data_IF_813536733486
#
_entry.id   IF_813536733486
#
_cell.length_a   1.000
_cell.length_b   1.000
_cell.length_c   1.000
_cell.angle_alpha   90.00
_cell.angle_beta   90.00
_cell.angle_gamma   90.00
#
_symmetry.space_group_name_H-M   'P 1'
#
loop_
_entity.id
_entity.type
_entity.pdbx_description
1 polymer ?
#
# COMPACT_ATOMS: atom_id res chain seq x y z
N UNK A 1 0.52 27.48 5.31
CA UNK A 1 1.97 27.41 5.03
C UNK A 1 2.32 25.83 4.28
N UNK A 2 2.85 26.18 2.83
CA UNK A 2 3.28 25.08 2.07
C UNK A 2 4.32 24.28 2.96
N UNK A 3 4.73 22.69 2.16
CA UNK A 3 5.03 22.16 2.77
C UNK A 3 6.75 21.71 3.09
N UNK A 4 6.85 22.91 2.21
CA UNK A 4 8.63 23.02 2.14
C UNK A 4 8.91 24.21 3.19
N UNK A 5 7.85 25.25 3.22
CA UNK A 5 8.36 26.66 4.15
C UNK A 5 8.17 25.67 5.77
N UNK A 6 7.09 24.81 5.56
CA UNK A 6 6.82 23.87 6.94
C UNK A 6 8.61 23.31 7.33
N UNK A 7 8.89 22.56 6.45
CA UNK A 7 10.20 22.20 6.03
C UNK A 7 11.34 22.67 6.73
N UNK A 8 11.02 23.84 6.09
CA UNK A 8 12.62 25.04 6.62
C UNK A 8 12.59 25.15 8.01
N UNK A 9 11.18 25.59 8.45
CA UNK A 9 11.13 26.16 9.56
C UNK A 9 11.09 25.03 10.87
N UNK A 10 10.89 23.88 10.74
CA UNK A 10 10.86 22.51 11.58
C UNK A 10 11.96 21.50 11.63
N UNK A 11 12.96 21.78 10.28
CA UNK A 11 13.68 20.79 9.70
C UNK A 11 14.45 21.24 8.41
N UNK A 12 15.51 22.18 9.01
CA UNK A 12 16.24 22.99 7.47
C UNK A 12 17.13 22.11 7.16
N UNK A 13 17.84 21.36 7.47
CA UNK A 13 18.39 20.46 6.55
C UNK A 13 18.02 19.30 6.19
N UNK A 14 16.67 19.25 6.23
CA UNK A 14 15.90 18.25 6.01
C UNK A 14 15.44 19.25 4.17
N UNK A 15 15.03 20.41 4.49
CA UNK A 15 14.31 21.44 3.24
C UNK A 15 15.57 21.39 2.45
N UNK A 16 16.90 21.79 2.76
CA UNK A 16 18.02 21.64 2.15
C UNK A 16 18.54 20.34 1.36
N UNK A 17 18.15 19.56 2.03
CA UNK A 17 18.16 17.81 1.19
C UNK A 17 17.27 17.73 0.05
N UNK A 18 16.17 18.53 0.49
CA UNK A 18 14.82 18.35 -0.59
C UNK A 18 15.13 19.30 -1.83
N UNK A 19 15.62 20.44 -1.05
CA UNK A 19 16.31 21.34 -2.67
C UNK A 19 17.35 20.77 -3.44
N UNK A 20 18.26 20.33 -2.57
CA UNK A 20 19.33 19.87 -3.32
C UNK A 20 18.55 18.21 -4.88
N UNK A 21 17.59 17.73 -4.16
CA UNK A 21 16.91 16.45 -4.70
C UNK A 21 16.19 17.09 -5.96
N UNK A 22 15.70 18.06 -5.77
CA UNK A 22 14.63 18.74 -6.77
C UNK A 22 15.56 19.25 -7.89
N UNK A 23 16.70 20.17 -7.50
CA UNK A 23 17.80 20.60 -8.63
C UNK A 23 18.16 19.56 -8.89
N UNK A 24 18.77 18.11 -8.48
CA UNK A 24 19.01 17.01 -8.99
C UNK A 24 18.55 16.00 -10.01
N UNK A 25 17.42 16.29 -9.80
CA UNK A 25 16.40 15.76 -10.81
C UNK A 25 16.48 16.66 -11.92
N UNK A 26 16.52 18.22 -12.06
CA UNK A 26 16.19 18.94 -13.18
C UNK A 26 17.56 18.56 -13.71
N UNK A 27 19.02 18.33 -13.38
CA UNK A 27 20.12 18.54 -13.89
C UNK A 27 20.28 17.21 -14.38
N UNK A 28 19.80 16.37 -13.92
CA UNK A 28 19.65 14.61 -14.33
C UNK A 28 18.87 14.57 -15.36
N UNK A 29 17.22 15.04 -15.43
CA UNK A 29 16.60 15.09 -16.79
C UNK A 29 17.20 15.22 -18.48
N UNK A 30 17.94 16.04 -18.66
CA UNK A 30 18.63 16.27 -20.07
C UNK A 30 19.70 15.31 -20.16
N UNK A 31 20.19 14.62 -18.99
CA UNK A 31 21.00 13.97 -19.28
C UNK A 31 20.55 12.59 -19.64
N UNK A 32 19.63 12.22 -18.94
CA UNK A 32 18.69 11.27 -18.74
C UNK A 32 18.47 10.74 -20.42
N UNK A 33 17.59 11.76 -20.91
CA UNK A 33 17.03 12.08 -22.57
C UNK A 33 17.92 11.59 -23.32
N UNK A 34 19.08 12.33 -23.32
CA UNK A 34 20.60 11.67 -24.56
C UNK A 34 20.80 10.75 -24.06
N UNK A 35 20.57 9.78 -22.93
CA UNK A 35 21.52 8.65 -22.92
C UNK A 35 19.90 8.08 -23.41
N UNK A 36 18.84 8.12 -23.66
CA UNK A 36 17.91 7.30 -23.69
C UNK A 36 17.75 7.75 -25.51
N UNK A 37 17.71 8.81 -25.95
CA UNK A 37 17.96 8.85 -27.65
C UNK A 37 19.18 8.19 -28.15
N UNK A 38 19.91 8.08 -27.28
CA UNK A 38 21.28 7.15 -27.58
C UNK A 38 21.17 6.03 -27.99
N UNK A 39 19.99 5.05 -26.86
CA UNK A 39 20.06 3.70 -26.83
C UNK A 39 20.40 3.30 -25.97
N UNK A 40 21.39 3.95 -24.61
CA UNK A 40 22.61 4.08 -24.12
C UNK A 40 21.44 3.53 -22.89
N UNK A 41 20.29 3.90 -22.31
CA UNK A 41 19.34 3.45 -21.35
C UNK A 41 17.78 2.96 -21.51
N UNK A 42 18.00 2.53 -22.84
CA UNK A 42 16.46 1.87 -22.84
C UNK A 42 16.59 0.43 -22.50
N UNK A 43 16.45 0.85 -21.07
CA UNK A 43 16.44 -0.53 -19.68
C UNK A 43 15.26 -1.99 -20.55
N UNK A 44 14.48 -1.22 -21.04
CA UNK A 44 12.97 -1.89 -21.29
C UNK A 44 13.06 -1.30 -22.43
N UNK A 45 12.09 -2.71 -23.63
CA UNK A 45 12.33 -2.05 -25.09
C UNK A 45 11.15 -1.38 -25.53
N UNK A 46 9.43 -1.77 -24.51
CA UNK A 46 8.55 -1.06 -24.26
C UNK A 46 8.42 0.36 -23.74
N UNK A 47 9.74 0.48 -22.85
CA UNK A 47 9.50 1.97 -22.09
C UNK A 47 9.84 3.25 -23.18
N UNK A 48 8.88 4.31 -23.29
CA UNK A 48 8.92 5.54 -23.39
C UNK A 48 9.89 6.37 -22.88
N UNK A 49 10.30 7.25 -23.26
CA UNK A 49 11.64 8.45 -22.39
C UNK A 49 10.63 8.98 -21.13
N UNK A 50 9.21 9.22 -21.52
CA UNK A 50 8.75 9.76 -20.61
C UNK A 50 8.89 8.58 -19.11
N UNK A 51 8.52 7.44 -19.70
CA UNK A 51 8.57 6.76 -18.53
C UNK A 51 9.59 6.30 -17.96
N UNK A 52 11.23 6.30 -18.43
CA UNK A 52 12.07 6.44 -18.06
C UNK A 52 12.74 7.57 -17.06
N UNK A 53 12.15 8.97 -17.28
CA UNK A 53 12.54 10.54 -17.00
C UNK A 53 11.43 10.25 -15.45
N UNK A 54 10.31 9.68 -15.63
CA UNK A 54 9.42 9.37 -14.31
C UNK A 54 10.15 8.77 -13.64
N UNK A 55 10.79 7.75 -13.99
CA UNK A 55 11.35 6.55 -12.67
C UNK A 55 13.07 7.09 -12.15
N UNK A 56 13.25 7.62 -12.85
CA UNK A 56 14.42 8.70 -12.71
C UNK A 56 14.66 9.42 -11.40
N UNK A 57 13.10 10.42 -11.95
CA UNK A 57 12.83 11.30 -10.82
C UNK A 57 11.90 10.56 -9.38
N UNK A 58 11.74 9.89 -9.18
CA UNK A 58 11.17 8.67 -8.42
C UNK A 58 12.06 8.67 -7.84
N UNK A 59 12.99 7.51 -8.30
CA UNK A 59 14.10 7.34 -7.28
C UNK A 59 15.09 7.89 -6.82
N UNK A 60 14.97 9.63 -6.73
CA UNK A 60 15.77 10.65 -6.09
C UNK A 60 15.04 10.76 -4.91
N UNK A 61 13.97 10.62 -5.39
CA UNK A 61 12.99 11.62 -3.97
C UNK A 61 12.04 10.17 -3.15
N UNK A 62 12.03 8.67 -3.47
CA UNK A 62 11.18 7.61 -2.71
C UNK A 62 11.79 7.97 -1.41
N UNK A 63 13.15 7.74 -1.06
CA UNK A 63 13.74 7.58 0.14
C UNK A 63 14.54 9.23 0.86
N UNK A 64 13.53 10.12 0.58
CA UNK A 64 13.51 11.24 1.16
C UNK A 64 12.66 11.17 2.32
N UNK A 65 11.60 10.22 2.81
CA UNK A 65 10.90 10.43 4.14
C UNK A 65 11.97 9.62 5.31
N UNK A 66 12.38 8.35 4.64
CA UNK A 66 13.55 8.42 5.54
C UNK A 66 14.85 8.83 6.00
N UNK A 67 14.66 10.10 5.03
CA UNK A 67 15.99 11.21 5.31
C UNK A 67 16.09 12.10 6.14
N UNK A 68 14.52 12.49 5.84
CA UNK A 68 14.24 14.54 6.39
C UNK A 68 13.58 13.78 7.52
N UNK A 69 12.63 12.60 8.24
CA UNK A 69 11.38 12.15 8.82
C UNK A 69 10.15 12.48 8.39
N UNK A 70 10.18 13.43 7.45
CA UNK A 70 8.59 13.42 6.61
C UNK A 70 8.32 12.99 5.78
N UNK A 71 6.89 12.09 6.47
CA UNK A 71 6.35 10.75 6.26
C UNK A 71 5.82 10.93 5.03
N UNK A 72 5.16 12.42 4.48
CA UNK A 72 4.19 12.42 3.26
C UNK A 72 2.41 12.86 4.28
N UNK A 73 2.71 11.97 5.53
CA UNK A 73 1.22 11.57 6.30
C UNK A 73 1.17 12.89 6.55
N UNK A 74 -0.66 13.06 7.20
CA UNK A 74 -1.45 13.85 7.01
C UNK A 74 -1.56 14.10 8.88
N UNK A 75 -2.11 15.38 9.42
CA UNK A 75 -2.60 15.14 10.74
C UNK A 75 -3.36 14.00 11.09
N UNK A 76 -3.73 13.11 11.51
CA UNK A 76 -5.47 12.40 11.54
C UNK A 76 -5.88 12.61 12.80
N UNK A 77 -5.65 13.93 13.84
CA UNK A 77 -6.63 14.54 14.67
C UNK A 77 -7.37 15.50 13.97
N UNK A 78 -6.59 16.38 12.62
CA UNK A 78 -7.45 17.54 12.04
C UNK A 78 -8.27 16.93 10.78
N UNK A 79 -9.62 17.29 10.70
CA UNK A 79 -10.69 17.71 10.00
C UNK A 79 -9.63 18.56 8.43
N UNK A 80 -9.95 18.25 7.49
CA UNK A 80 -9.95 18.56 5.86
C UNK A 80 -10.72 19.37 5.40
N UNK A 81 -10.77 20.63 5.05
CA UNK A 81 -11.84 21.33 4.05
C UNK A 81 -12.62 20.23 3.38
N UNK A 82 -13.70 20.98 3.49
CA UNK A 82 -14.54 20.37 2.17
C UNK A 82 -13.81 20.84 0.57
N UNK A 83 -13.07 22.27 0.78
CA UNK A 83 -12.56 22.45 -0.37
C UNK A 83 -11.29 22.15 -0.98
N UNK A 84 -10.38 21.50 0.24
CA UNK A 84 -9.32 20.86 0.15
C UNK A 84 -9.07 19.72 -0.13
N UNK A 85 -10.15 18.89 -0.09
CA UNK A 85 -11.21 17.91 -0.12
C UNK A 85 -10.96 17.18 -2.06
N UNK A 86 -10.59 18.42 -2.60
CA UNK A 86 -11.02 18.25 -4.28
C UNK A 86 -12.24 17.11 -4.58
N UNK A 87 -12.25 15.99 -5.01
CA UNK A 87 -13.05 15.43 -5.69
C UNK A 87 -13.09 13.59 -4.97
N UNK A 88 -13.08 14.50 -3.46
CA UNK A 88 -13.57 13.27 -2.35
C UNK A 88 -13.94 13.95 -1.28
N UNK A 89 -14.62 13.06 -0.44
CA UNK A 89 -15.10 13.49 0.74
C UNK A 89 -14.47 13.25 1.80
N UNK A 90 -13.89 14.19 2.79
CA UNK A 90 -13.72 13.60 4.32
C UNK A 90 -14.19 13.32 5.23
N UNK A 91 -14.05 12.09 5.83
CA UNK A 91 -15.18 11.52 6.69
C UNK A 91 -14.49 10.99 7.76
N UNK A 92 -15.25 11.13 8.99
CA UNK A 92 -14.39 10.17 10.70
C UNK A 92 -14.96 9.19 10.58
N UNK A 93 -13.89 8.31 10.72
CA UNK A 93 -14.14 6.90 11.57
C UNK A 93 -13.77 6.59 13.10
N UNK A 94 -14.46 6.49 13.76
CA UNK A 94 -14.50 6.14 14.94
C UNK A 94 -13.31 5.21 14.92
N UNK A 95 -12.85 4.53 16.39
CA UNK A 95 -12.25 3.54 16.33
C UNK A 95 -13.00 2.82 16.66
N UNK A 96 -12.30 1.34 16.49
CA UNK A 96 -12.81 0.01 16.75
C UNK A 96 -13.11 -0.26 18.46
N UNK A 97 -13.97 -0.48 18.38
CA UNK A 97 -15.17 -1.47 19.92
C UNK A 97 -14.10 -2.26 20.46
N UNK A 98 -14.17 -2.20 22.04
CA UNK A 98 -12.89 -3.23 22.52
C UNK A 98 -13.20 -4.88 22.28
N UNK A 99 -14.58 -4.91 21.69
CA UNK A 99 -14.58 -6.31 21.95
C UNK A 99 -14.64 -6.84 20.21
N UNK A 100 -14.14 -6.10 19.42
CA UNK A 100 -13.50 -6.55 17.95
C UNK A 100 -11.81 -6.66 18.32
N UNK A 101 -11.22 -6.50 19.45
CA UNK A 101 -10.02 -6.81 19.02
C UNK A 101 -9.39 -7.86 20.06
N UNK A 102 -9.75 -9.02 19.52
CA UNK A 102 -9.02 -10.12 20.36
C UNK A 102 -7.65 -10.93 19.53
N UNK A 103 -7.96 -11.93 20.72
CA UNK A 103 -6.49 -13.09 19.98
C UNK A 103 -5.45 -12.30 20.03
N UNK A 104 -4.84 -12.95 18.97
CA UNK A 104 -3.30 -12.51 18.89
C UNK A 104 -3.20 -10.95 18.46
N UNK A 105 -3.78 -10.40 17.78
CA UNK A 105 -3.99 -8.71 17.72
C UNK A 105 -3.99 -8.24 19.22
N UNK A 106 -5.27 -8.58 20.18
CA UNK A 106 -5.43 -7.91 21.65
C UNK A 106 -3.67 -8.13 21.84
N UNK A 107 -3.10 -9.08 21.79
CA UNK A 107 -2.21 -9.60 22.77
C UNK A 107 -1.19 -8.66 22.27
N UNK A 108 -0.72 -8.84 20.89
CA UNK A 108 -0.04 -7.49 19.68
C UNK A 108 -0.34 -5.91 20.40
N UNK A 109 -1.60 -5.59 20.36
CA UNK A 109 -2.07 -4.27 20.63
C UNK A 109 -1.08 -3.99 21.98
N UNK A 110 -1.79 -4.60 23.15
CA UNK A 110 -1.30 -4.70 24.24
C UNK A 110 0.64 -4.66 24.89
N UNK A 111 0.89 -6.04 24.09
CA UNK A 111 2.95 -5.61 23.69
C UNK A 111 3.15 -4.30 23.56
N UNK A 112 2.89 -4.12 22.29
CA UNK A 112 2.96 -2.45 21.39
C UNK A 112 2.68 -1.45 21.58
N UNK A 113 1.60 -0.83 22.58
CA UNK A 113 1.43 -0.10 23.07
C UNK A 113 0.15 0.46 22.15
N UNK A 114 -0.31 -0.03 21.37
CA UNK A 114 -1.11 -0.18 20.18
C UNK A 114 -2.54 0.17 20.38
N UNK A 115 -3.21 1.68 20.35
CA UNK A 115 -4.75 1.89 20.99
C UNK A 115 -5.77 1.93 19.53
N UNK A 116 -6.91 1.81 19.20
CA UNK A 116 -8.07 2.00 18.56
C UNK A 116 -8.10 3.59 18.42
N UNK A 117 -8.13 4.50 17.44
CA UNK A 117 -8.37 5.87 17.55
C UNK A 117 -9.35 5.96 16.71
N UNK A 118 -9.96 7.45 16.85
CA UNK A 118 -10.73 7.95 15.76
C UNK A 118 -9.95 8.24 14.47
N UNK A 119 -10.08 7.83 12.93
CA UNK A 119 -9.31 8.18 11.77
C UNK A 119 -9.83 8.99 10.84
N UNK A 120 -9.06 9.40 10.26
CA UNK A 120 -9.80 10.03 8.80
C UNK A 120 -10.11 9.13 7.46
N UNK A 121 -10.74 9.14 6.80
CA UNK A 121 -11.62 8.52 5.82
C UNK A 121 -11.42 9.72 4.39
N UNK A 122 -11.34 8.92 3.12
CA UNK A 122 -12.04 10.00 1.98
C UNK A 122 -12.86 8.62 1.28
N UNK A 123 -13.84 9.20 0.61
CA UNK A 123 -14.91 8.93 -0.02
C UNK A 123 -14.84 9.27 -1.10
N UNK A 124 -14.60 8.53 -2.17
CA UNK A 124 -14.35 9.00 -3.44
C UNK A 124 -15.52 8.48 -4.39
N UNK A 125 -16.06 9.46 -5.22
CA UNK A 125 -17.18 9.03 -6.18
C UNK A 125 -18.44 9.30 -5.12
N UNK A 126 -19.74 8.77 -5.59
CA UNK A 126 -20.98 9.06 -5.45
C UNK A 126 -21.06 8.91 -3.45
N UNK A 127 -21.01 10.20 -2.83
CA UNK A 127 -20.74 10.50 -1.81
C UNK A 127 -21.90 11.76 -1.30
N UNK A 128 -23.05 11.72 -0.97
CA UNK A 128 -23.51 12.46 -0.74
C UNK A 128 -25.18 13.24 -1.41
N UNK A 129 -25.43 11.81 -1.65
CA UNK A 129 -27.35 11.98 -2.23
C UNK A 129 -28.52 11.05 -2.02
N UNK A 130 -28.34 10.42 -0.42
CA UNK A 130 -29.74 10.26 0.19
C UNK A 130 -28.91 9.31 1.49
N UNK A 131 -27.96 10.22 2.49
CA UNK A 131 -27.42 9.58 3.39
C UNK A 131 -26.38 8.88 2.33
N UNK A 132 -25.06 8.60 3.34
CA UNK A 132 -24.38 7.67 2.95
C UNK A 132 -24.26 6.54 2.95
N UNK A 133 -25.34 5.75 3.48
CA UNK A 133 -25.65 4.54 4.04
C UNK A 133 -25.80 3.81 2.65
N UNK A 134 -25.44 2.65 2.32
CA UNK A 134 -25.12 1.19 1.81
C UNK A 134 -26.88 1.32 1.34
N UNK A 135 -26.66 0.96 -0.33
CA UNK A 135 -27.77 0.62 -0.87
C UNK A 135 -27.63 -1.05 -1.04
N UNK A 136 -29.08 -1.86 -1.34
CA UNK A 136 -28.97 -2.99 -1.62
C UNK A 136 -28.73 -3.34 -2.46
N UNK A 137 -27.22 -4.42 -2.31
CA UNK A 137 -26.45 -5.08 -3.69
C UNK A 137 -25.45 -4.18 -4.20
N UNK A 138 -25.66 -2.65 -3.10
CA UNK A 138 -24.04 -1.50 -3.71
C UNK A 138 -22.74 -2.24 -3.05
N UNK A 139 -21.64 -2.78 -4.55
CA UNK A 139 -20.37 -2.94 -4.05
C UNK A 139 -19.85 -1.73 -3.50
N UNK A 140 -19.07 -1.73 -2.45
CA UNK A 140 -18.04 -0.61 -2.18
C UNK A 140 -16.57 -1.08 -2.46
N UNK A 141 -15.46 -0.36 -2.75
CA UNK A 141 -14.07 -0.74 -2.89
C UNK A 141 -13.32 0.08 -1.22
N UNK A 142 -13.15 -0.86 -0.09
CA UNK A 142 -12.16 -0.43 0.71
C UNK A 142 -10.61 -0.21 0.57
N UNK A 143 -10.30 0.83 0.21
CA UNK A 143 -8.75 1.06 -0.40
C UNK A 143 -7.51 1.47 0.71
N UNK A 144 -6.78 1.09 1.05
CA UNK A 144 -5.68 0.82 2.02
C UNK A 144 -4.61 1.15 0.77
N UNK A 145 -4.11 2.62 1.03
CA UNK A 145 -2.46 3.03 0.33
C UNK A 145 -1.53 2.04 0.48
N UNK A 146 -0.63 2.50 -0.35
CA UNK A 146 1.02 1.58 0.09
C UNK A 146 1.43 2.93 0.23
N UNK A 147 2.94 2.60 0.51
CA UNK A 147 3.93 3.31 1.12
C UNK A 147 4.81 2.84 2.28
N UNK A 148 4.64 1.72 2.38
CA UNK A 148 5.81 0.91 3.25
C UNK A 148 5.54 1.12 4.36
N UNK A 149 4.14 1.58 5.14
CA UNK A 149 3.69 1.79 6.31
C UNK A 149 4.27 2.86 6.80
N UNK A 150 5.14 4.11 5.87
CA UNK A 150 6.11 5.26 6.64
C UNK A 150 5.47 6.13 5.93
N UNK A 151 5.38 5.85 4.75
CA UNK A 151 4.86 6.56 3.69
C UNK A 151 3.13 7.32 3.09
N UNK A 152 2.83 8.07 2.82
CA UNK A 152 1.58 8.22 2.29
C UNK A 152 0.18 8.98 2.81
N UNK A 153 -0.60 9.04 1.91
CA UNK A 153 -2.03 9.30 2.92
C UNK A 153 -3.43 8.92 1.83
N UNK A 154 -4.24 8.65 2.06
CA UNK A 154 -5.47 8.73 1.71
C UNK A 154 -5.98 9.91 0.72
N UNK A 155 -5.50 10.99 1.25
CA UNK A 155 -5.88 11.98 1.21
C UNK A 155 -5.61 12.55 -0.74
N UNK A 156 -6.81 12.87 -1.50
CA UNK A 156 -6.87 12.92 -3.07
C UNK A 156 -5.57 13.63 -4.03
N UNK A 157 -5.04 14.49 -2.76
CA UNK A 157 -3.43 14.99 -3.62
C UNK A 157 -2.64 14.12 -3.27
N UNK A 158 -2.49 12.59 -2.66
CA UNK A 158 -1.51 12.18 -2.80
C UNK A 158 -1.36 10.71 -4.39
N UNK A 159 -0.38 11.00 -4.61
CA UNK A 159 -0.44 10.04 -5.94
C UNK A 159 -1.04 8.63 -5.53
N UNK A 160 -1.42 7.84 -4.39
CA UNK A 160 -1.71 6.34 -4.73
C UNK A 160 -3.70 7.36 -4.88
N UNK A 161 -3.89 8.16 -4.52
CA UNK A 161 -5.26 8.69 -4.85
C UNK A 161 -5.93 8.41 -6.39
N UNK A 162 -5.08 7.68 -7.28
CA UNK A 162 -4.79 7.60 -8.69
C UNK A 162 -5.56 5.95 -8.62
N UNK A 163 -5.48 5.20 -8.09
CA UNK A 163 -5.90 4.08 -7.51
C UNK A 163 -7.75 4.05 -7.28
N UNK A 164 -7.71 4.84 -6.43
CA UNK A 164 -9.38 4.97 -6.00
C UNK A 164 -10.02 5.68 -7.67
N UNK A 165 -9.21 6.79 -8.07
CA UNK A 165 -9.93 6.98 -9.22
C UNK A 165 -10.26 6.24 -10.59
N UNK A 166 -8.92 5.10 -10.47
CA UNK A 166 -8.89 4.08 -11.49
C UNK A 166 -10.51 3.35 -10.98
N UNK A 167 -10.14 3.10 -10.36
CA UNK A 167 -11.51 1.88 -9.55
C UNK A 167 -13.08 2.80 -10.38
N UNK A 168 -13.39 4.20 -9.95
CA UNK A 168 -14.68 4.85 -10.42
C UNK A 168 -14.50 5.08 -11.82
N UNK A 169 -13.37 5.28 -12.67
CA UNK A 169 -13.63 5.10 -13.87
C UNK A 169 -13.55 4.19 -14.77
N UNK A 170 -13.58 2.98 -13.99
CA UNK A 170 -14.31 1.80 -14.85
C UNK A 170 -16.37 1.12 -13.94
N UNK A 171 -16.65 1.66 -13.47
CA UNK A 171 -17.85 1.65 -13.12
C UNK A 171 -17.63 1.34 -11.99
N UNK A 172 -17.08 1.50 -10.44
CA UNK A 172 -16.98 1.25 -8.78
C UNK A 172 -17.90 2.94 -8.93
N UNK A 173 -18.58 2.83 -7.97
CA UNK A 173 -19.34 3.72 -7.76
C UNK A 173 -18.98 4.70 -6.84
N UNK A 174 -18.12 3.57 -5.61
CA UNK A 174 -17.84 4.57 -4.83
C UNK A 174 -16.52 3.73 -4.04
N UNK A 175 -15.16 4.33 -3.68
CA UNK A 175 -14.48 3.96 -3.50
C UNK A 175 -14.28 4.80 -1.90
N UNK A 176 -14.11 3.83 -0.68
CA UNK A 176 -13.67 4.47 0.72
C UNK A 176 -11.97 4.13 1.55
N UNK A 177 -11.20 4.90 1.14
CA UNK A 177 -9.89 5.26 1.40
C UNK A 177 -9.65 5.66 2.81
N UNK A 178 -9.16 4.20 3.53
CA UNK A 178 -8.94 4.84 4.81
C UNK A 178 -7.21 5.34 5.18
N UNK A 179 -7.26 6.64 5.99
CA UNK A 179 -5.94 7.77 6.55
C UNK A 179 -5.27 6.81 7.46
N UNK A 180 -4.70 6.04 7.61
CA UNK A 180 -4.32 4.42 8.58
C UNK A 180 -3.13 5.61 9.09
N UNK A 181 -2.87 5.35 10.51
CA UNK A 181 -1.41 5.74 10.86
C UNK A 181 -0.50 5.30 10.61
N UNK A 182 0.54 5.67 9.65
CA UNK A 182 2.02 5.32 9.49
C UNK A 182 2.82 5.36 10.42
N UNK A 183 3.48 4.38 10.75
CA UNK A 183 4.66 3.71 11.78
C UNK A 183 6.36 5.03 11.74
N UNK A 184 6.80 5.25 12.32
CA UNK A 184 7.85 5.98 12.99
C UNK A 184 9.03 5.04 13.59
N UNK A 185 10.30 5.05 13.74
CA UNK A 185 10.93 4.88 14.50
C UNK A 185 12.14 5.00 14.63
N UNK A 186 13.15 5.27 15.59
CA UNK A 186 14.82 5.55 15.45
C UNK A 186 15.47 6.36 14.41
N UNK A 187 15.49 6.85 13.98
CA UNK A 187 16.07 8.32 14.51
C UNK A 187 14.86 9.45 15.29
N UNK A 188 13.65 8.36 14.86
CA UNK A 188 11.99 9.46 14.91
C UNK A 188 12.10 8.73 16.14
N UNK A 189 10.69 9.50 16.98
CA UNK A 189 10.00 8.87 18.17
C UNK A 189 9.25 7.15 17.45
N UNK A 190 9.32 6.46 17.70
CA UNK A 190 8.42 5.13 17.73
C UNK A 190 6.86 5.53 17.70
N UNK A 191 5.86 5.64 17.16
CA UNK A 191 4.76 5.85 16.30
C UNK A 191 4.21 4.29 16.13
N UNK A 192 2.63 4.46 16.17
CA UNK A 192 2.01 3.52 15.48
C UNK A 192 2.66 2.05 14.57
N UNK A 193 3.65 1.51 15.72
CA UNK A 193 4.12 -0.15 15.30
C UNK A 193 3.29 -0.96 15.08
N UNK A 194 3.22 -1.80 14.19
CA UNK A 194 1.66 -3.16 14.34
C UNK A 194 1.41 -3.43 15.58
N UNK A 195 0.45 -3.68 15.58
CA UNK A 195 -0.80 -3.55 14.89
C UNK A 195 -1.14 -2.50 14.46
N UNK A 196 -1.30 -0.79 14.88
CA UNK A 196 -2.08 0.15 14.81
C UNK A 196 -2.42 0.64 13.64
N UNK A 197 -1.66 -0.12 12.26
CA UNK A 197 -2.40 0.16 11.16
C UNK A 197 -3.40 -0.83 10.85
N UNK A 198 -3.56 -1.93 11.22
CA UNK A 198 -4.58 -2.85 11.26
C UNK A 198 -5.74 -2.40 11.62
N UNK A 199 -5.80 -1.97 13.24
CA UNK A 199 -6.52 -1.39 14.27
C UNK A 199 -7.21 -0.63 13.04
N UNK A 200 -6.51 0.50 12.56
CA UNK A 200 -7.19 1.72 11.34
C UNK A 200 -8.02 1.23 10.27
N UNK A 201 -7.68 0.52 10.06
CA UNK A 201 -8.16 -0.57 8.74
C UNK A 201 -9.55 -1.39 8.97
N UNK A 202 -9.37 -2.51 10.17
CA UNK A 202 -10.54 -2.39 10.90
C UNK A 202 -11.44 -1.33 11.14
N UNK A 203 -10.92 -0.28 11.49
CA UNK A 203 -12.11 0.53 12.40
C UNK A 203 -12.84 1.17 10.42
N UNK A 204 -12.29 0.61 9.61
CA UNK A 204 -13.03 1.65 8.26
C UNK A 204 -13.89 0.02 8.01
N UNK A 205 -13.46 -0.39 8.15
CA UNK A 205 -14.34 -2.07 7.99
C UNK A 205 -15.70 -1.84 8.93
N UNK A 206 -15.46 -1.77 9.82
CA UNK A 206 -16.65 -2.24 10.79
C UNK A 206 -17.05 -0.64 10.64
N UNK A 207 -16.57 0.87 10.18
CA UNK A 207 -17.51 1.96 9.91
C UNK A 207 -18.82 1.49 8.48
N UNK A 208 -17.70 0.92 7.56
CA UNK A 208 -18.68 0.23 6.33
C UNK A 208 -19.89 -0.96 6.77
N UNK A 209 -19.26 -1.27 7.32
CA UNK A 209 -20.74 -2.58 7.77
C UNK A 209 -21.47 -2.43 8.82
N UNK A 210 -21.24 -1.51 10.25
CA UNK A 210 -21.89 -1.22 11.53
C UNK A 210 -22.51 -0.11 11.39
N UNK A 211 -21.95 1.21 10.35
CA UNK A 211 -22.43 2.35 10.67
C UNK A 211 -23.00 3.05 9.00
N UNK A 212 -22.29 2.49 8.12
CA UNK A 212 -22.74 2.65 6.96
C UNK A 212 -23.82 1.12 6.27
N UNK A 213 -24.20 0.23 6.73
CA UNK A 213 -24.90 -0.74 6.30
C UNK A 213 -24.14 -1.70 5.06
N UNK A 214 -22.96 -1.43 4.81
CA UNK A 214 -22.56 -1.96 3.94
C UNK A 214 -22.95 -4.06 4.12
N UNK A 215 -23.28 -4.71 3.51
CA UNK A 215 -23.36 -6.35 3.58
C UNK A 215 -21.95 -6.32 3.80
N UNK A 216 -21.29 -7.26 4.59
CA UNK A 216 -19.72 -7.60 4.29
C UNK A 216 -19.39 -8.19 2.94
N UNK A 217 -20.14 -9.42 2.25
CA UNK A 217 -19.92 -9.63 0.71
C UNK A 217 -20.15 -8.39 -0.14
N UNK A 218 -20.38 -7.41 -0.25
CA UNK A 218 -20.44 -6.20 -1.16
C UNK A 218 -19.66 -5.34 -0.61
N UNK A 219 -18.84 -5.34 0.14
CA UNK A 219 -17.39 -4.57 0.06
C UNK A 219 -15.92 -5.65 -0.31
N UNK A 220 -15.52 -4.95 -1.37
CA UNK A 220 -14.31 -5.15 -1.71
C UNK A 220 -13.02 -4.41 -1.02
N UNK A 221 -12.03 -5.70 -0.68
CA UNK A 221 -10.74 -4.84 -0.36
C UNK A 221 -9.71 -5.13 -1.27
N UNK A 222 -8.92 -3.51 -1.17
CA UNK A 222 -7.94 -3.35 -2.20
C UNK A 222 -7.23 -2.66 -1.30
N UNK A 223 -5.53 -3.00 -2.11
CA UNK A 223 -4.48 -1.99 -1.38
C UNK A 223 -2.99 -2.42 -2.25
N UNK A 224 -2.24 -1.21 -2.82
CA UNK A 224 -1.43 -1.25 -3.01
C UNK A 224 -0.17 -1.47 -1.92
N UNK A 225 1.03 -2.51 -2.38
CA UNK A 225 2.51 -2.89 -1.75
C UNK A 225 1.58 -3.03 -0.34
N UNK A 226 1.95 -1.69 0.82
CA UNK A 226 1.84 -1.84 2.00
C UNK A 226 0.68 -2.45 2.66
N UNK A 227 -0.06 -1.37 1.83
CA UNK A 227 -1.70 -1.36 1.69
C UNK A 227 -2.05 -2.45 1.33
N UNK A 228 -1.97 -3.26 0.22
CA UNK A 228 -2.04 -4.47 0.15
C UNK A 228 -1.85 -5.81 1.29
N UNK A 229 -0.65 -5.58 2.16
CA UNK A 229 -0.22 -6.25 2.82
C UNK A 229 -1.26 -6.18 4.41
N UNK A 230 -1.90 -4.48 4.46
CA UNK A 230 -2.62 -4.55 5.54
C UNK A 230 -4.03 -5.29 5.09
N UNK A 231 -4.23 -5.09 3.93
CA UNK A 231 -5.50 -5.81 3.41
C UNK A 231 -5.56 -7.29 3.76
N UNK A 232 -4.77 -8.04 3.22
CA UNK A 232 -4.32 -9.06 3.56
C UNK A 232 -4.25 -9.57 5.52
N UNK A 233 -3.75 -8.90 5.69
CA UNK A 233 -4.08 -8.84 7.77
C UNK A 233 -4.93 -8.71 8.36
N UNK A 234 -6.14 -8.05 7.48
CA UNK A 234 -7.19 -7.35 7.73
C UNK A 234 -8.38 -8.87 7.60
N UNK A 235 -8.14 -9.28 6.32
CA UNK A 235 -8.67 -10.67 5.80
C UNK A 235 -8.44 -11.93 6.70
N UNK A 236 -7.44 -11.74 7.14
CA UNK A 236 -6.93 -12.86 8.24
C UNK A 236 -7.73 -12.61 9.45
N UNK A 237 -7.34 -11.37 9.71
CA UNK A 237 -7.84 -11.10 11.09
C UNK A 237 -9.61 -11.76 11.86
N UNK A 238 -10.04 -11.04 10.31
CA UNK A 238 -11.99 -11.69 10.08
C UNK A 238 -11.90 -12.77 9.72
N UNK A 239 -11.08 -13.71 9.34
CA UNK A 239 -11.21 -15.11 8.93
C UNK A 239 -10.96 -16.08 10.21
N UNK A 240 -10.25 -15.46 11.44
CA UNK A 240 -9.70 -16.09 12.20
C UNK A 240 -10.60 -15.95 13.41
N UNK A 241 -11.67 -15.23 12.96
CA UNK A 241 -12.33 -14.11 14.42
C UNK A 241 -13.60 -14.37 14.09
N UNK A 242 -14.29 -15.33 13.35
CA UNK A 242 -15.52 -15.42 12.84
C UNK A 242 -16.42 -14.90 14.16
N UNK A 243 -16.63 -15.44 15.47
CA UNK A 243 -17.04 -15.19 16.39
C UNK A 243 -17.49 -13.48 16.64
N UNK A 244 -16.50 -12.76 16.10
CA UNK A 244 -17.03 -11.27 16.01
C UNK A 244 -18.32 -11.06 15.35
N UNK A 245 -18.81 -11.96 14.49
CA UNK A 245 -20.07 -11.65 13.47
C UNK A 245 -19.81 -10.48 12.19
N UNK A 246 -18.34 -9.75 11.56
CA UNK A 246 -17.66 -9.26 11.19
C UNK A 246 -18.18 -9.80 9.84
N UNK A 247 -17.97 -10.98 9.28
CA UNK A 247 -18.09 -11.52 8.02
C UNK A 247 -16.76 -11.42 7.29
N UNK A 248 -16.89 -11.89 6.16
CA UNK A 248 -15.78 -11.69 5.26
C UNK A 248 -16.48 -10.96 4.14
N UNK A 249 -14.85 -10.29 3.50
CA UNK A 249 -15.43 -8.88 2.50
C UNK A 249 -15.64 -9.83 1.22
N UNK A 250 -16.39 -9.98 0.23
CA UNK A 250 -16.28 -10.27 -1.19
C UNK A 250 -15.49 -10.42 -2.23
N UNK A 251 -14.52 -9.61 -1.87
CA UNK A 251 -13.19 -9.95 -2.89
C UNK A 251 -11.93 -8.97 -2.25
N UNK A 252 -10.91 -9.64 -2.91
CA UNK A 252 -9.46 -8.97 -2.40
C UNK A 252 -9.04 -8.29 -3.66
N UNK A 253 -8.45 -7.10 -3.98
CA UNK A 253 -7.80 -6.62 -5.07
C UNK A 253 -6.18 -6.31 -4.51
N UNK A 254 -4.99 -6.89 -4.58
CA UNK A 254 -3.86 -6.71 -4.51
C UNK A 254 -2.81 -6.65 -5.07
N UNK A 255 -2.65 -4.90 -5.19
CA UNK A 255 -1.83 -4.49 -6.42
C UNK A 255 -0.44 -4.08 -5.71
N UNK A 256 0.62 -4.91 -6.12
CA UNK A 256 2.12 -5.57 -6.13
C UNK A 256 2.20 -5.28 -4.69
N UNK A 257 1.74 -6.57 -4.00
CA UNK A 257 2.01 -6.70 -2.79
C UNK A 257 2.86 -6.53 -2.11
N UNK A 258 3.10 -6.01 -0.95
CA UNK A 258 4.27 -6.47 -0.19
C UNK A 258 4.74 -7.66 1.25
N UNK A 259 4.46 -8.69 0.35
CA UNK A 259 3.91 -9.97 0.98
C UNK A 259 5.01 -10.23 2.16
N UNK A 260 6.81 -10.19 2.03
CA UNK A 260 7.40 -10.64 2.79
C UNK A 260 8.19 -9.49 3.00
N UNK A 261 7.85 -8.36 4.36
CA UNK A 261 8.89 -7.35 4.44
C UNK A 261 9.98 -7.58 5.17
N UNK A 262 10.05 -8.90 5.81
CA UNK A 262 11.51 -9.50 6.40
C UNK A 262 12.89 -9.63 4.88
N UNK A 263 12.35 -10.24 3.96
CA UNK A 263 12.90 -10.53 2.85
C UNK A 263 13.79 -11.68 3.44
N UNK A 264 12.68 -13.14 4.02
CA UNK A 264 13.08 -14.06 4.28
C UNK A 264 13.52 -15.18 2.71
N UNK A 265 12.55 -14.73 1.50
CA UNK A 265 13.38 -15.24 -0.04
C UNK A 265 15.04 -15.18 -0.35
N UNK A 266 15.46 -13.61 0.37
CA UNK A 266 16.45 -13.28 -0.03
C UNK A 266 17.46 -14.47 -0.11
N UNK A 267 17.83 -15.10 0.31
CA UNK A 267 19.28 -15.96 0.04
C UNK A 267 18.89 -17.18 -0.93
N UNK A 268 17.59 -17.33 -1.71
CA UNK A 268 17.22 -18.15 -2.31
C UNK A 268 17.47 -17.61 -4.19
N UNK A 269 17.92 -15.84 -3.80
CA UNK A 269 18.59 -15.03 -5.27
C UNK A 269 19.55 -15.63 -5.43
N UNK A 270 19.44 -15.20 -6.67
CA UNK A 270 20.93 -15.15 -7.74
C UNK A 270 21.10 -13.87 -8.51
N UNK A 271 21.93 -13.74 -8.75
CA UNK A 271 21.87 -12.36 -9.88
C UNK A 271 20.91 -12.26 -10.90
N UNK A 272 20.61 -13.64 -11.55
CA UNK A 272 19.87 -13.84 -12.42
C UNK A 272 18.45 -13.36 -12.28
N UNK A 273 18.17 -13.69 -11.09
CA UNK A 273 16.95 -13.49 -10.58
C UNK A 273 15.98 -12.71 -10.96
N UNK A 274 14.91 -12.51 -11.26
CA UNK A 274 13.92 -11.42 -11.99
C UNK A 274 13.59 -10.28 -10.76
N UNK A 275 13.49 -10.42 -9.51
CA UNK A 275 13.35 -9.22 -8.35
C UNK A 275 14.84 -8.81 -8.33
N UNK A 276 16.18 -9.34 -8.44
CA UNK A 276 17.44 -8.86 -8.29
C UNK A 276 18.17 -7.87 -9.92
N UNK A 277 17.26 -8.14 -11.14
CA UNK A 277 17.68 -8.14 -12.06
C UNK A 277 16.51 -6.21 -12.05
N UNK A 278 15.37 -6.36 -11.90
CA UNK A 278 14.65 -5.94 -11.69
C UNK A 278 14.79 -4.67 -10.90
N UNK A 279 15.32 -4.76 -9.42
CA UNK A 279 16.11 -3.64 -8.41
C UNK A 279 16.72 -2.66 -9.07
N UNK A 280 17.38 -3.15 -10.73
CA UNK A 280 18.22 -2.24 -10.85
C UNK A 280 17.50 -0.84 -11.97
N UNK A 281 16.32 -1.16 -12.25
CA UNK A 281 15.11 -0.96 -13.29
C UNK A 281 14.19 -0.56 -12.20
N UNK A 282 13.35 -0.50 -11.65
CA UNK A 282 12.03 -0.26 -10.27
C UNK A 282 12.83 0.78 -9.72
N UNK A 283 12.09 1.53 -9.42
CA UNK A 283 12.39 2.69 -8.56
C UNK A 283 12.42 2.06 -6.90
N UNK A 284 11.83 0.86 -6.50
CA UNK A 284 12.10 0.48 -5.48
C UNK A 284 13.62 -0.78 -5.64
N UNK A 285 14.12 -0.44 -4.04
CA UNK A 285 14.75 -1.74 -3.97
C UNK A 285 15.02 -2.62 -3.34
N UNK A 286 15.21 -3.94 -3.01
CA UNK A 286 15.32 -4.98 -2.20
C UNK A 286 16.29 -5.05 -1.11
N UNK A 287 15.75 -5.51 -0.34
CA UNK A 287 16.50 -5.75 1.19
C UNK A 287 17.90 -5.79 1.19
N UNK A 288 18.69 -5.46 1.74
CA UNK A 288 20.36 -5.65 1.78
C UNK A 288 21.24 -5.33 0.33
N UNK A 289 20.29 -5.05 -0.75
CA UNK A 289 21.10 -4.72 -1.88
C UNK A 289 21.60 -3.42 -2.09
N UNK A 290 21.18 -2.34 -1.32
CA UNK A 290 21.53 -1.03 -1.10
C UNK A 290 22.97 -0.49 -0.33
N UNK A 291 23.55 -2.07 0.30
CA UNK A 291 24.58 -1.59 1.08
C UNK A 291 24.67 -0.94 2.39
N UNK A 292 23.64 -0.77 2.58
CA UNK A 292 23.21 0.51 3.81
C UNK A 292 22.11 -0.44 4.35
N UNK A 293 22.79 0.20 5.64
CA UNK A 293 21.92 -0.28 7.52
C UNK A 293 20.56 0.91 7.36
N UNK A 294 20.56 1.82 6.62
CA UNK A 294 19.49 2.90 6.50
C UNK A 294 18.79 2.97 5.27
N UNK A 295 18.56 1.51 4.70
CA UNK A 295 17.88 1.48 3.46
C UNK A 295 16.10 2.22 4.24
N UNK A 296 15.50 2.53 3.02
CA UNK A 296 14.24 2.79 3.07
C UNK A 296 12.99 1.50 3.60
N UNK A 297 14.00 0.29 3.13
CA UNK A 297 13.09 -1.27 2.99
C UNK A 297 13.15 -1.41 4.70
N UNK A 298 14.28 -1.14 4.96
CA UNK A 298 14.94 -1.62 6.40
C UNK A 298 14.64 -0.80 7.67
N UNK A 299 14.05 0.90 7.31
CA UNK A 299 13.60 1.49 8.22
C UNK A 299 12.09 1.42 8.11
N UNK A 300 11.19 0.74 7.22
CA UNK A 300 9.72 0.66 6.86
C UNK A 300 9.72 -0.56 7.64
N UNK A 301 10.42 -1.49 7.42
CA UNK A 301 10.58 -2.45 8.26
C UNK A 301 10.51 -2.65 10.21
N UNK A 302 11.78 -2.33 10.34
CA UNK A 302 11.82 -1.43 11.89
C UNK A 302 10.51 -0.97 12.22
N UNK A 303 9.62 -0.07 11.85
CA UNK A 303 9.19 0.91 12.06
C UNK A 303 7.97 0.01 12.04
N UNK A 304 7.63 -0.75 10.92
CA UNK A 304 6.51 -1.85 11.28
C UNK A 304 6.37 -2.27 12.50
N UNK A 305 7.52 -3.26 12.65
CA UNK A 305 7.50 -4.13 14.19
C UNK A 305 7.96 -3.89 15.01
N UNK A 306 8.55 -2.44 15.27
CA UNK A 306 8.27 -1.82 16.45
C UNK A 306 9.28 -2.88 17.30
N UNK A 307 9.00 -2.93 18.22
CA UNK A 307 9.77 -3.90 19.57
C UNK A 307 9.49 -5.54 19.44
N UNK A 308 9.25 -5.91 18.41
CA UNK A 308 8.96 -7.13 17.87
C UNK A 308 10.72 -7.60 16.93
N UNK A 309 10.92 -8.81 17.13
CA UNK A 309 12.44 -9.37 16.63
C UNK A 309 12.00 -9.77 15.09
N UNK A 310 12.96 -9.03 14.24
CA UNK A 310 12.66 -9.65 13.03
C UNK A 310 12.77 -10.97 12.28
N UNK A 311 13.00 -12.40 13.50
CA UNK A 311 12.88 -13.21 13.46
C UNK A 311 11.10 -13.72 13.57
N UNK A 312 10.36 -13.27 14.41
CA UNK A 312 9.39 -13.54 15.12
C UNK A 312 8.28 -12.45 13.91
N UNK A 313 8.57 -11.74 13.38
CA UNK A 313 7.77 -10.74 12.21
C UNK A 313 8.04 -11.99 10.85
N UNK A 314 9.06 -12.14 10.61
CA UNK A 314 9.40 -13.50 9.32
C UNK A 314 8.45 -15.03 9.72
N UNK A 315 7.74 -14.79 10.81
CA UNK A 315 7.09 -16.03 11.22
C UNK A 315 5.96 -15.97 11.74
N UNK A 316 5.16 -14.45 11.36
CA UNK A 316 4.06 -13.86 12.00
C UNK A 316 3.13 -13.82 10.10
N UNK A 317 2.05 -14.36 10.08
CA UNK A 317 1.52 -14.53 9.25
C UNK A 317 0.39 -12.93 8.84
N UNK A 318 0.56 -12.23 9.29
CA UNK A 318 -0.05 -10.98 9.62
C UNK A 318 1.15 -9.76 8.86
N UNK A 319 1.99 -9.72 9.37
CA UNK A 319 3.08 -9.18 8.75
C UNK A 319 4.10 -9.74 7.51
N UNK A 320 4.26 -10.85 7.29
CA UNK A 320 4.85 -11.24 6.22
C UNK A 320 4.42 -12.62 5.53
N UNK A 321 3.07 -12.65 4.97
CA UNK A 321 2.19 -13.57 4.64
C UNK A 321 3.07 -14.48 3.36
N UNK A 322 4.02 -13.89 2.99
CA UNK A 322 4.77 -14.35 1.91
C UNK A 322 5.89 -14.98 2.29
N UNK A 323 6.50 -15.18 3.79
CA UNK A 323 7.46 -15.26 4.27
C UNK A 323 8.27 -16.94 4.25
N UNK A 324 9.42 -17.53 3.81
CA UNK A 324 9.52 -18.78 3.25
C UNK A 324 9.47 -19.62 4.60
N UNK A 325 9.60 -18.89 5.94
CA UNK A 325 9.43 -19.47 7.31
C UNK A 325 8.12 -20.29 7.70
N UNK A 326 7.42 -19.40 7.07
CA UNK A 326 5.90 -20.28 7.27
C UNK A 326 5.46 -21.31 6.29
N UNK A 327 4.97 -22.05 7.29
CA UNK A 327 4.02 -23.60 6.77
C UNK A 327 3.40 -23.32 5.55
N UNK A 328 3.36 -24.07 4.35
CA UNK A 328 2.83 -24.17 3.27
C UNK A 328 1.49 -24.48 3.58
N UNK A 329 0.21 -24.23 2.60
CA UNK A 329 -0.68 -25.34 3.01
C UNK A 329 -2.02 -24.50 3.94
N UNK A 330 -3.31 -24.19 3.10
CA UNK A 330 -4.82 -23.53 4.25
C UNK A 330 -3.75 -22.13 4.93
N UNK A 331 -2.90 -21.60 4.96
CA UNK A 331 -2.44 -20.16 5.51
C UNK A 331 -3.69 -19.25 4.44
N UNK A 332 -4.14 -19.76 3.40
CA UNK A 332 -5.29 -18.40 2.78
C UNK A 332 -6.30 -19.16 2.52
N UNK A 333 -6.72 -20.62 3.37
CA UNK A 333 -7.78 -21.45 3.22
C UNK A 333 -9.14 -20.39 3.52
N UNK A 334 -10.14 -20.42 3.27
CA UNK A 334 -11.11 -19.35 3.25
C UNK A 334 -11.22 -17.52 2.83
N UNK A 335 -10.09 -17.32 2.25
CA UNK A 335 -10.25 -15.87 1.64
C UNK A 335 -11.25 -15.90 0.31
N UNK A 336 -11.38 -14.34 0.65
CA UNK A 336 -12.73 -14.29 -0.15
C UNK A 336 -11.47 -14.52 -2.03
N UNK A 337 -12.66 -14.72 -2.96
CA UNK A 337 -11.81 -14.43 -4.61
C UNK A 337 -10.70 -13.54 -4.80
N UNK A 338 -9.83 -13.33 -5.05
CA UNK A 338 -8.55 -12.66 -4.67
C UNK A 338 -7.94 -12.44 -6.02
N UNK A 339 -7.90 -11.03 -6.78
CA UNK A 339 -7.20 -10.22 -8.11
C UNK A 339 -5.92 -9.85 -7.32
N UNK A 340 -4.86 -10.77 -8.03
CA UNK A 340 -3.46 -9.99 -7.89
C UNK A 340 -3.07 -9.45 -9.18
N UNK A 341 -2.34 -8.43 -8.80
CA UNK A 341 -1.27 -7.40 -9.89
C UNK A 341 -0.36 -7.55 -9.84
N UNK A 342 0.88 -7.81 -10.36
CA UNK A 342 2.44 -7.46 -10.51
C UNK A 342 2.90 -7.16 -11.61
N UNK A 343 3.83 -5.91 -11.34
CA UNK A 343 4.58 -5.83 -12.57
C UNK A 343 5.80 -6.62 -12.94
N UNK A 344 6.21 -7.16 -14.38
CA UNK A 344 6.73 -7.67 -14.82
C UNK A 344 8.41 -7.32 -14.24
N UNK A 345 8.60 -6.10 -14.39
CA UNK A 345 9.86 -5.05 -14.27
C UNK A 345 9.97 -4.91 -12.70
N UNK A 346 8.69 -5.31 -11.75
CA UNK A 346 8.85 -4.66 -10.49
C UNK A 346 10.11 -5.21 -9.29
N UNK A 347 10.28 -5.02 -8.79
CA UNK A 347 11.47 -5.88 -7.65
C UNK A 347 10.69 -6.53 -6.39
N UNK A 348 9.21 -6.18 -6.28
CA UNK A 348 9.01 -7.21 -5.43
C UNK A 348 8.12 -8.94 -6.24
N UNK A 349 8.17 -8.74 -7.55
CA UNK A 349 8.23 -9.93 -7.79
C UNK A 349 7.90 -11.27 -7.91
N UNK A 350 9.22 -11.41 -6.97
CA UNK A 350 9.24 -12.82 -6.54
C UNK A 350 8.27 -13.51 -5.86
N UNK A 351 8.19 -12.21 -4.26
CA UNK A 351 7.30 -12.34 -3.22
C UNK A 351 6.07 -12.44 -3.92
N UNK A 352 5.37 -11.58 -4.52
CA UNK A 352 4.56 -11.41 -5.17
C UNK A 352 3.95 -13.12 -5.83
N UNK A 353 4.57 -13.55 -6.75
CA UNK A 353 4.91 -15.09 -7.22
C UNK A 353 4.56 -15.95 -6.35
N UNK A 354 5.20 -15.98 -5.45
CA UNK A 354 5.33 -16.75 -3.76
C UNK A 354 4.14 -16.86 -3.51
N UNK A 355 2.89 -15.40 -3.07
CA UNK A 355 2.10 -15.35 -2.47
C UNK A 355 0.88 -15.70 -3.73
N UNK A 356 1.11 -15.84 -5.00
CA UNK A 356 0.13 -16.20 -5.78
C UNK A 356 -0.21 -17.71 -5.93
N UNK A 357 1.29 -18.22 -5.77
CA UNK A 357 1.38 -19.24 -6.04
C UNK A 357 0.74 -20.17 -4.30
N UNK A 358 1.01 -19.74 -3.42
CA UNK A 358 -0.01 -20.20 -2.09
C UNK A 358 -1.06 -19.79 -1.97
N UNK A 359 -1.58 -19.07 -2.16
CA UNK A 359 -3.61 -18.71 -2.04
C UNK A 359 -3.99 -19.37 -3.39
N UNK A 360 -3.58 -19.40 -4.18
CA UNK A 360 -4.20 -20.64 -5.46
C UNK A 360 -4.19 -22.11 -5.61
N UNK A 361 -3.55 -22.50 -4.08
CA UNK A 361 -3.45 -23.65 -3.20
C UNK A 361 -5.06 -23.49 -2.14
N UNK A 362 -5.09 -22.65 -1.83
CA UNK A 362 -6.10 -22.46 -1.00
C UNK A 362 -7.31 -21.64 -1.11
N UNK A 363 -7.52 -20.40 -2.58
CA UNK A 363 -8.32 -19.78 -2.68
C UNK A 363 -8.71 -19.81 -3.92
N UNK A 364 -9.91 -18.96 -4.82
CA UNK A 364 -9.87 -18.28 -5.86
C UNK A 364 -8.76 -17.02 -6.50
N UNK A 365 -7.82 -17.22 -7.09
CA UNK A 365 -6.65 -16.35 -7.32
C UNK A 365 -7.14 -16.08 -8.95
N UNK A 366 -7.35 -14.32 -9.48
CA UNK A 366 -6.71 -14.70 -10.48
C UNK A 366 -5.55 -13.62 -10.35
N UNK A 367 -4.82 -14.03 -11.66
CA UNK A 367 -3.58 -13.30 -11.57
C UNK A 367 -2.72 -12.60 -12.58
N UNK A 368 -2.92 -11.28 -12.81
CA UNK A 368 -2.32 -10.12 -13.74
C UNK A 368 -1.09 -9.72 -13.66
N UNK A 369 -0.10 -10.66 -14.20
CA UNK A 369 1.42 -10.03 -14.14
C UNK A 369 1.87 -9.12 -15.91
N UNK A 370 1.70 -7.94 -15.47
CA UNK A 370 1.87 -7.18 -16.32
C UNK A 370 3.38 -6.83 -17.13
N UNK A 371 3.78 -6.95 -18.66
CA UNK A 371 4.77 -7.07 -18.36
C UNK A 371 5.65 -5.67 -18.77
N UNK A 372 6.65 -5.47 -18.40
CA UNK A 372 7.26 -4.43 -18.17
C UNK A 372 7.33 -3.38 -17.35
N UNK A 373 5.96 -3.90 -16.35
CA UNK A 373 5.39 -2.68 -15.67
C UNK A 373 6.29 -2.77 -14.05
N UNK A 374 6.68 -1.31 -14.01
CA UNK A 374 6.92 -1.26 -12.16
C UNK A 374 6.27 -1.85 -11.28
N UNK A 375 6.63 -1.12 -9.85
CA UNK A 375 6.08 -1.70 -8.96
C UNK A 375 5.11 -0.53 -8.95
N UNK A 376 3.58 -0.83 -8.13
CA UNK A 376 2.53 -0.04 -8.05
C UNK A 376 2.42 0.65 -9.75
N UNK A 377 2.62 0.35 -10.59
CA UNK A 377 2.20 1.48 -11.70
C UNK A 377 1.48 1.81 -12.29
N UNK A 378 -0.22 1.27 -11.67
CA UNK A 378 -1.17 1.49 -11.92
C UNK A 378 -1.42 3.17 -11.10
N UNK A 379 -0.64 3.53 -10.28
CA UNK A 379 -1.10 4.78 -9.96
C UNK A 379 -0.21 5.86 -10.95
N UNK A 380 0.68 5.69 -12.02
CA UNK A 380 1.46 6.54 -12.74
C UNK A 380 0.71 6.36 -13.48
N UNK A 381 0.34 8.07 -14.46
CA UNK A 381 -0.59 8.26 -15.65
C UNK A 381 0.51 7.80 -16.65
N UNK A 382 1.58 7.81 -16.93
CA UNK A 382 2.69 7.62 -17.54
C UNK A 382 2.55 6.23 -18.44
N UNK A 383 1.91 5.38 -17.46
CA UNK A 383 1.95 3.99 -17.82
C UNK A 383 0.43 3.24 -18.27
N UNK A 384 0.11 4.33 -19.46
CA UNK A 384 -0.97 4.03 -20.55
C UNK A 384 -0.43 3.10 -21.67
N UNK A 385 -0.80 2.37 -22.11
CA UNK A 385 -2.32 1.86 -21.81
C UNK A 385 -2.67 0.59 -20.75
N UNK A 386 -1.49 0.38 -19.73
CA UNK A 386 -1.55 -1.04 -18.96
C UNK A 386 -2.13 -0.40 -17.80
N UNK A 387 -2.21 0.76 -17.01
CA UNK A 387 -2.54 0.86 -16.20
C UNK A 387 -4.25 0.79 -16.47
N UNK A 388 -4.84 1.58 -17.67
CA UNK A 388 -6.27 1.48 -17.80
C UNK A 388 -6.84 0.12 -18.51
N UNK A 389 -5.71 -0.72 -19.33
CA UNK A 389 -6.41 -2.08 -18.97
C UNK A 389 -6.08 -3.10 -17.54
N UNK A 390 -5.34 -2.55 -17.14
CA UNK A 390 -5.41 -3.36 -15.34
C UNK A 390 -6.67 -2.96 -14.63
N UNK A 391 -7.20 -1.83 -14.54
CA UNK A 391 -8.15 -1.46 -14.02
C UNK A 391 -9.63 -1.70 -14.99
N UNK A 392 -9.74 -2.09 -15.91
CA UNK A 392 -10.89 -2.45 -16.72
C UNK A 392 -11.15 -3.60 -16.21
N UNK A 393 -9.95 -4.58 -16.17
CA UNK A 393 -10.15 -5.87 -15.88
C UNK A 393 -10.18 -6.23 -14.27
N UNK A 394 -9.90 -5.25 -13.53
CA UNK A 394 -9.78 -5.42 -12.34
C UNK A 394 -11.50 -4.87 -12.10
N UNK A 395 -12.31 -4.20 -12.79
CA UNK A 395 -13.43 -3.42 -12.36
C UNK A 395 -14.25 -4.51 -13.02
N UNK A 396 -14.17 -5.33 -13.94
CA UNK A 396 -15.03 -5.97 -14.81
C UNK A 396 -15.16 -7.64 -13.61
N UNK A 397 -14.26 -7.81 -13.15
CA UNK A 397 -13.75 -9.07 -11.81
C UNK A 397 -14.66 -8.85 -11.08
N UNK A 398 -14.44 -7.44 -10.61
CA UNK A 398 -15.53 -6.68 -9.09
C UNK A 398 -16.87 -7.01 -9.52
N UNK A 399 -17.38 -6.57 -10.55
CA UNK A 399 -18.91 -6.62 -11.11
C UNK A 399 -19.35 -8.00 -11.29
N UNK A 400 -18.21 -9.16 -11.65
CA UNK A 400 -18.81 -10.57 -11.48
C UNK A 400 -18.63 -11.10 -10.58
N UNK A 401 -18.41 -10.63 -9.57
CA UNK A 401 -17.98 -11.38 -7.72
C UNK A 401 -19.68 -11.38 -7.59
#
# INVERSE_FOLDING_TARGET
MDPLTRLFHLRPFGFLYMLYKRILILAKTPFQAVLYLLGVNKLRSSWTLKKVLVLSAIREIINAPARTGISGGRDHTKEVAAKDCLDAKFIWVNGVPDEFVVGEIKRLAQTCGAQSVRIPAYGFGNWGSSGDLARDGEKIVLNLHGGGYIIGTAHPEDLTANIPRGYLSYGISRVFSVDYRLSTTHPYPTVAPFPSALLDALAGYVHLTRTLGFKPQNVIMSGDSAGANLALALIRYLRDSPELGLGMPGGLVAISPWTDPVGTYIDTLTNRSPAVMNSKVDFLKLVGMDGNMTSRHEYALRALVGPMSIEDAGRNPYIAPGSSHLTTGGLFKGFPPTYIVGGEAEALIQEIRVLQSRMKEDCEVVYDEVPDAVHDFVVFPQWEPERSETFKKIADWIQNL
#
